data_IF_173369042320
#
_entry.id   IF_173369042320
#
_cell.length_a   1.000
_cell.length_b   1.000
_cell.length_c   1.000
_cell.angle_alpha   90.00
_cell.angle_beta   90.00
_cell.angle_gamma   90.00
#
_symmetry.space_group_name_H-M   'P 1'
#
loop_
_entity.id
_entity.type
_entity.pdbx_description
1 polymer ?
#
# COMPACT_ATOMS: atom_id res chain seq x y z
N UNK A 1 -18.41 -64.93 -49.82
CA UNK A 1 -19.15 -64.88 -48.73
C UNK A 1 -19.03 -64.35 -48.24
N UNK A 2 -20.38 -63.33 -47.52
CA UNK A 2 -20.77 -62.50 -47.13
C UNK A 2 -19.83 -61.44 -46.49
N UNK A 3 -19.87 -60.37 -45.60
CA UNK A 3 -20.41 -59.50 -46.18
C UNK A 3 -20.35 -57.88 -45.30
N UNK A 4 -20.66 -56.95 -45.51
CA UNK A 4 -21.11 -55.49 -44.84
C UNK A 4 -20.05 -55.48 -43.63
N UNK A 5 -19.02 -54.39 -43.33
CA UNK A 5 -19.71 -53.31 -42.20
C UNK A 5 -19.07 -52.08 -42.37
N UNK A 6 -19.74 -51.24 -43.27
CA UNK A 6 -19.11 -49.71 -43.13
C UNK A 6 -19.54 -49.08 -41.86
N UNK A 7 -18.64 -48.47 -40.40
CA UNK A 7 -19.26 -48.55 -39.50
C UNK A 7 -18.54 -46.94 -39.27
N UNK A 8 -18.43 -45.91 -39.12
CA UNK A 8 -18.18 -44.27 -38.91
C UNK A 8 -17.33 -44.53 -38.10
N UNK A 9 -16.63 -43.60 -37.52
CA UNK A 9 -16.45 -42.89 -36.57
C UNK A 9 -15.76 -41.38 -37.08
N UNK A 10 -16.64 -40.51 -36.71
CA UNK A 10 -16.12 -39.46 -36.58
C UNK A 10 -17.05 -38.83 -35.10
N UNK A 11 -15.59 -38.84 -34.90
CA UNK A 11 -16.50 -37.84 -33.53
C UNK A 11 -14.67 -37.67 -32.47
N UNK A 12 -14.25 -36.40 -32.01
CA UNK A 12 -13.41 -36.01 -31.14
C UNK A 12 -13.03 -34.27 -31.64
N UNK A 13 -14.07 -33.68 -32.36
CA UNK A 13 -14.05 -32.34 -31.94
C UNK A 13 -15.09 -32.17 -30.24
N UNK A 14 -14.43 -32.41 -29.27
CA UNK A 14 -15.30 -31.76 -28.12
C UNK A 14 -15.54 -30.30 -28.23
N UNK A 15 -16.37 -29.73 -27.72
CA UNK A 15 -16.25 -28.13 -27.93
C UNK A 15 -16.06 -27.42 -26.66
N UNK A 16 -14.71 -26.47 -27.14
CA UNK A 16 -13.83 -25.72 -26.37
C UNK A 16 -14.93 -24.68 -24.87
N UNK A 17 -14.97 -25.20 -24.22
CA UNK A 17 -15.53 -24.34 -22.77
C UNK A 17 -15.55 -23.40 -23.38
N UNK A 18 -16.56 -22.04 -23.74
CA UNK A 18 -16.71 -20.78 -23.61
C UNK A 18 -16.13 -19.78 -22.89
N UNK A 19 -14.97 -19.45 -22.94
CA UNK A 19 -14.42 -18.62 -22.33
C UNK A 19 -15.44 -17.31 -21.45
N UNK A 20 -15.93 -17.88 -20.29
CA UNK A 20 -16.91 -17.00 -19.78
C UNK A 20 -15.89 -16.00 -19.46
N UNK A 21 -16.03 -14.29 -20.59
CA UNK A 21 -15.60 -13.41 -20.14
C UNK A 21 -15.67 -12.69 -18.89
N UNK A 22 -15.24 -13.14 -17.99
CA UNK A 22 -15.29 -12.34 -16.64
C UNK A 22 -14.83 -10.76 -16.70
N UNK A 23 -16.34 -10.07 -16.74
CA UNK A 23 -15.92 -8.92 -16.87
C UNK A 23 -14.82 -7.87 -15.97
N UNK A 24 -13.95 -7.53 -16.00
CA UNK A 24 -12.78 -6.59 -15.64
C UNK A 24 -13.71 -6.17 -14.37
N UNK A 25 -12.61 -6.04 -12.92
CA UNK A 25 -13.32 -5.56 -12.04
C UNK A 25 -12.98 -3.63 -12.34
N UNK A 26 -14.13 -3.08 -12.24
CA UNK A 26 -13.99 -1.98 -12.48
C UNK A 26 -15.08 -1.37 -13.18
N UNK A 27 -15.84 -1.99 -14.23
CA UNK A 27 -17.20 -1.64 -15.01
C UNK A 27 -18.06 -0.74 -13.97
N UNK A 28 -18.38 -1.92 -12.73
CA UNK A 28 -19.42 -1.23 -12.07
C UNK A 28 -19.23 -0.22 -11.28
N UNK A 29 -17.88 0.54 -11.07
CA UNK A 29 -17.52 1.31 -10.66
C UNK A 29 -17.46 2.86 -11.38
N UNK A 30 -16.74 2.35 -12.85
CA UNK A 30 -17.26 3.32 -13.59
C UNK A 30 -18.71 3.58 -13.88
N UNK A 31 -20.13 3.20 -13.79
CA UNK A 31 -21.17 3.46 -13.98
C UNK A 31 -21.67 4.37 -12.44
N UNK A 32 -21.25 3.71 -11.24
CA UNK A 32 -21.64 4.35 -10.18
C UNK A 32 -21.03 5.93 -9.97
N UNK A 33 -19.71 6.44 -10.33
CA UNK A 33 -19.07 7.40 -10.53
C UNK A 33 -19.81 8.55 -11.68
N UNK A 34 -20.53 8.10 -12.64
CA UNK A 34 -21.25 8.74 -13.59
C UNK A 34 -22.90 9.50 -12.82
N UNK A 35 -23.10 8.42 -11.51
CA UNK A 35 -24.50 9.02 -10.99
C UNK A 35 -23.81 9.55 -9.63
N UNK A 36 -22.83 9.75 -9.15
CA UNK A 36 -22.05 10.87 -8.03
C UNK A 36 -21.37 11.84 -8.32
N UNK A 37 -21.10 12.48 -9.37
CA UNK A 37 -21.00 13.57 -10.36
C UNK A 37 -22.49 14.57 -10.30
N UNK A 38 -23.79 14.37 -9.89
CA UNK A 38 -25.04 15.21 -9.83
C UNK A 38 -25.30 15.67 -8.61
N UNK A 39 -24.61 15.99 -7.50
CA UNK A 39 -24.84 16.44 -6.21
C UNK A 39 -23.63 16.80 -5.52
N UNK A 40 -23.41 17.97 -5.56
CA UNK A 40 -22.42 18.50 -4.35
C UNK A 40 -23.10 19.87 -4.18
N UNK A 41 -23.77 20.06 -3.39
CA UNK A 41 -24.17 21.53 -1.98
C UNK A 41 -22.62 21.19 -1.35
N UNK A 42 -22.36 22.94 -1.01
CA UNK A 42 -21.64 23.50 -0.64
C UNK A 42 -21.38 23.28 1.24
N UNK A 43 -20.52 22.77 1.46
CA UNK A 43 -19.68 22.87 2.78
C UNK A 43 -18.59 23.89 2.67
N UNK A 44 -17.98 24.86 3.25
CA UNK A 44 -16.78 24.84 3.22
C UNK A 44 -15.67 24.33 3.82
N UNK A 45 -14.77 23.45 2.60
CA UNK A 45 -14.24 22.10 2.75
C UNK A 45 -12.92 22.74 3.30
N UNK A 46 -12.35 23.17 4.49
CA UNK A 46 -10.89 23.56 4.69
C UNK A 46 -9.93 22.20 4.65
N UNK A 47 -9.05 22.46 3.40
CA UNK A 47 -8.40 21.34 3.05
C UNK A 47 -7.29 21.74 4.23
N UNK A 48 -6.50 20.86 4.28
CA UNK A 48 -4.85 20.67 5.52
C UNK A 48 -3.96 20.11 4.28
N UNK A 49 -3.04 21.16 4.43
CA UNK A 49 -1.56 20.56 3.25
C UNK A 49 -1.03 19.51 4.84
N UNK A 50 -0.73 18.50 4.04
CA UNK A 50 -0.58 17.40 4.38
C UNK A 50 1.19 17.43 5.03
N UNK A 51 1.77 18.28 4.60
CA UNK A 51 3.72 18.48 4.80
C UNK A 51 3.91 19.16 6.13
N UNK A 52 2.71 20.33 6.38
CA UNK A 52 2.45 21.17 7.40
C UNK A 52 1.97 20.31 8.40
N UNK A 53 0.92 19.20 8.10
CA UNK A 53 -0.07 18.66 9.56
C UNK A 53 1.15 18.07 9.76
N UNK A 54 1.97 17.33 9.57
CA UNK A 54 2.61 16.13 9.42
C UNK A 54 4.14 16.85 10.33
N UNK A 55 4.41 17.87 10.73
CA UNK A 55 5.26 18.89 11.63
C UNK A 55 4.48 18.61 13.01
N UNK A 56 3.70 17.92 12.93
CA UNK A 56 2.70 17.94 14.63
C UNK A 56 3.71 16.19 14.86
N UNK A 57 4.03 15.48 14.31
CA UNK A 57 4.55 14.04 14.31
C UNK A 57 5.64 13.80 15.23
N UNK A 58 6.37 12.64 15.62
CA UNK A 58 7.60 12.64 15.59
C UNK A 58 8.28 12.08 14.36
N UNK A 59 9.04 12.21 13.48
CA UNK A 59 9.65 12.08 12.40
C UNK A 59 11.21 12.10 12.74
N UNK A 60 11.22 9.94 12.87
CA UNK A 60 12.42 9.03 12.87
C UNK A 60 13.14 9.40 11.67
N UNK A 61 12.65 9.82 10.42
CA UNK A 61 13.59 9.78 9.22
C UNK A 61 14.28 10.69 9.47
N UNK A 62 14.27 11.98 10.35
CA UNK A 62 14.91 13.18 10.37
C UNK A 62 15.90 12.83 11.91
N UNK A 63 14.84 12.90 12.75
CA UNK A 63 15.49 12.67 14.47
C UNK A 63 16.70 10.99 14.46
N UNK A 64 16.53 10.08 13.34
CA UNK A 64 17.45 9.10 13.27
C UNK A 64 16.27 7.62 13.81
N UNK A 65 16.66 6.34 13.37
CA UNK A 65 15.80 5.33 13.35
C UNK A 65 16.43 4.53 15.00
N UNK A 66 15.35 4.49 15.96
CA UNK A 66 15.46 4.14 17.45
C UNK A 66 16.76 2.87 16.84
N UNK A 67 17.86 2.39 17.41
CA UNK A 67 18.68 1.33 17.34
C UNK A 67 17.66 0.12 17.87
N UNK A 68 16.92 -1.04 17.37
CA UNK A 68 16.21 -2.22 17.13
C UNK A 68 14.77 -1.65 17.26
N UNK A 69 14.24 -1.32 16.61
CA UNK A 69 12.97 -0.48 16.52
C UNK A 69 12.23 -1.63 15.90
N UNK A 70 12.71 -2.54 14.84
CA UNK A 70 12.31 -3.64 14.44
C UNK A 70 12.53 -4.52 15.60
N UNK A 71 13.40 -4.93 16.00
CA UNK A 71 13.15 -6.03 17.09
C UNK A 71 12.50 -5.77 18.06
N UNK A 72 11.78 -4.85 18.78
CA UNK A 72 11.04 -4.53 19.51
C UNK A 72 9.81 -4.55 19.54
N UNK A 73 8.93 -5.08 17.90
CA UNK A 73 8.27 -5.01 17.43
C UNK A 73 7.40 -6.53 17.76
N UNK A 74 8.03 -7.18 17.81
CA UNK A 74 7.73 -8.63 18.20
C UNK A 74 7.45 -8.92 20.05
N UNK A 75 7.66 -8.08 20.91
CA UNK A 75 7.85 -8.13 22.33
C UNK A 75 6.10 -7.65 22.96
N UNK A 76 5.63 -7.23 22.28
CA UNK A 76 3.90 -7.05 22.66
C UNK A 76 3.83 -6.62 24.11
N UNK A 77 3.69 -5.42 23.83
CA UNK A 77 3.22 -4.08 24.64
C UNK A 77 4.53 -3.83 25.85
N UNK A 78 5.32 -3.44 25.57
CA UNK A 78 6.05 -3.21 26.61
C UNK A 78 7.50 -2.17 25.60
N UNK A 79 7.69 -2.30 24.72
CA UNK A 79 8.76 -1.74 23.65
C UNK A 79 8.06 0.32 24.04
N UNK A 80 8.97 1.19 24.52
CA UNK A 80 8.57 2.13 24.88
C UNK A 80 8.54 3.05 23.82
N UNK A 81 7.87 4.34 23.94
CA UNK A 81 7.24 5.26 22.47
C UNK A 81 8.15 5.14 21.56
N UNK A 82 9.09 4.77 21.10
CA UNK A 82 10.03 4.76 20.35
C UNK A 82 9.97 2.97 19.17
N UNK A 83 9.28 2.23 19.78
CA UNK A 83 9.07 1.01 19.05
C UNK A 83 7.94 0.83 17.60
N UNK A 84 8.59 0.30 16.92
CA UNK A 84 7.66 -0.20 15.44
C UNK A 84 6.64 -0.55 15.92
N UNK A 85 5.13 -0.58 16.03
CA UNK A 85 4.24 -0.70 16.49
C UNK A 85 3.45 -0.97 15.37
N UNK A 86 2.82 -1.83 14.71
CA UNK A 86 1.68 -2.70 13.53
C UNK A 86 0.43 -2.00 14.24
N UNK A 87 0.28 -2.54 15.51
CA UNK A 87 -1.19 -2.06 16.34
C UNK A 87 -1.62 -0.78 16.60
N UNK A 88 -0.83 0.16 16.35
CA UNK A 88 -1.41 2.03 16.26
C UNK A 88 -1.68 1.80 14.95
N UNK A 89 -0.75 1.82 13.96
CA UNK A 89 -1.67 1.99 12.67
C UNK A 89 -2.32 1.49 12.38
N UNK A 90 -2.72 -0.08 12.85
CA UNK A 90 -4.21 -0.20 12.34
C UNK A 90 -5.17 0.37 13.16
N UNK A 91 -4.81 0.35 14.21
CA UNK A 91 -6.06 1.04 15.27
C UNK A 91 -6.31 2.75 14.29
N UNK A 92 -5.22 3.11 13.58
CA UNK A 92 -5.54 4.46 13.18
C UNK A 92 -6.51 4.22 11.74
N UNK A 93 -5.89 2.83 10.99
CA UNK A 93 -6.14 2.82 9.78
C UNK A 93 -8.31 2.55 10.21
N UNK A 94 -8.51 2.20 10.99
CA UNK A 94 -9.87 1.46 11.35
C UNK A 94 -10.51 3.00 11.65
N UNK A 95 -10.07 3.96 12.29
CA UNK A 95 -10.95 5.00 12.54
C UNK A 95 -10.81 5.79 10.93
N UNK A 96 -10.37 5.46 10.28
CA UNK A 96 -10.12 5.86 8.71
C UNK A 96 -11.06 5.21 8.04
N UNK A 97 -11.96 4.38 8.82
CA UNK A 97 -12.72 3.49 7.74
C UNK A 97 -12.16 2.10 7.12
N UNK A 98 -10.68 2.01 7.15
CA UNK A 98 -10.05 0.48 6.71
C UNK A 98 -9.81 1.07 5.03
N UNK A 99 -8.92 2.04 4.79
CA UNK A 99 -8.62 2.19 3.54
C UNK A 99 -7.64 1.47 2.97
N UNK A 100 -6.47 1.22 3.39
CA UNK A 100 -6.04 -0.03 2.90
C UNK A 100 -6.49 -1.04 2.33
N UNK A 101 -7.80 -1.39 2.31
CA UNK A 101 -8.55 -2.43 1.75
C UNK A 101 -9.41 -1.91 0.59
N UNK A 102 -9.34 -0.67 0.28
CA UNK A 102 -9.93 -0.29 -0.77
C UNK A 102 -9.64 -0.57 -2.34
N UNK A 103 -8.56 -0.80 -2.61
CA UNK A 103 -8.09 -1.37 -3.42
C UNK A 103 -6.51 -2.71 -3.73
N UNK A 104 -6.28 -3.65 -4.38
CA UNK A 104 -5.30 -4.14 -4.61
C UNK A 104 -3.96 -3.37 -4.56
N UNK A 105 -3.12 -3.98 -3.65
CA UNK A 105 -1.56 -3.01 -3.80
C UNK A 105 -0.48 -3.97 -3.79
N UNK A 106 0.47 -3.46 -4.93
CA UNK A 106 1.94 -4.03 -5.15
C UNK A 106 2.60 -3.36 -3.60
N UNK A 107 3.51 -4.58 -3.16
CA UNK A 107 4.19 -4.02 -1.64
C UNK A 107 5.46 -3.70 -2.24
N UNK A 108 6.17 -2.61 -2.01
CA UNK A 108 7.74 -2.82 -2.58
C UNK A 108 8.72 -2.81 -1.25
N UNK A 109 9.53 -4.09 -0.95
CA UNK A 109 10.72 -3.66 -0.22
C UNK A 109 12.25 -4.09 -0.71
N UNK A 110 13.00 -3.26 -0.45
CA UNK A 110 14.17 -3.97 -0.43
C UNK A 110 15.28 -2.67 0.10
N UNK A 111 16.58 -2.53 -0.16
CA UNK A 111 17.74 -1.97 0.11
C UNK A 111 18.14 -0.82 -0.38
N UNK A 112 17.87 -1.25 -1.94
CA UNK A 112 18.10 0.00 -2.82
C UNK A 112 17.36 -0.01 -4.44
N UNK A 113 16.72 0.96 -4.67
CA UNK A 113 16.02 0.75 -5.89
C UNK A 113 14.36 0.65 -5.84
N UNK A 114 13.75 0.43 -5.03
CA UNK A 114 12.58 0.62 -4.61
C UNK A 114 11.68 1.84 -4.82
N UNK A 115 11.91 2.73 -4.63
CA UNK A 115 11.24 4.21 -5.52
C UNK A 115 11.65 3.93 -6.75
N UNK A 116 12.84 3.81 -7.64
CA UNK A 116 12.78 3.05 -9.15
C UNK A 116 11.24 2.50 -9.43
N UNK A 117 11.43 1.11 -9.03
CA UNK A 117 10.82 0.33 -9.00
C UNK A 117 9.47 0.68 -8.81
N UNK A 118 8.85 1.61 -7.95
CA UNK A 118 7.27 1.69 -7.81
C UNK A 118 7.19 2.46 -8.75
N UNK A 119 8.28 3.93 -9.02
CA UNK A 119 7.90 3.99 -10.73
C UNK A 119 7.39 3.42 -11.80
N UNK A 120 8.68 2.71 -12.02
CA UNK A 120 8.50 1.97 -13.52
C UNK A 120 7.31 1.11 -13.34
N UNK A 121 7.09 0.50 -12.18
CA UNK A 121 5.63 -0.36 -12.16
C UNK A 121 4.16 0.69 -12.23
N UNK A 122 4.52 1.84 -11.35
CA UNK A 122 3.38 2.76 -11.93
C UNK A 122 3.16 3.36 -13.27
N UNK A 123 4.19 3.42 -13.56
CA UNK A 123 4.18 4.27 -15.20
C UNK A 123 3.32 3.11 -16.32
N UNK A 124 3.90 1.36 -16.04
CA UNK A 124 3.23 0.60 -16.77
C UNK A 124 1.76 0.45 -16.44
N UNK A 125 1.13 0.50 -15.32
CA UNK A 125 -0.20 0.12 -14.85
C UNK A 125 -0.72 1.52 -15.31
N UNK A 126 -0.14 2.50 -15.41
CA UNK A 126 -1.31 4.22 -15.87
C UNK A 126 -1.27 3.93 -17.35
N UNK A 127 -0.24 3.48 -17.98
CA UNK A 127 -0.29 3.02 -19.62
C UNK A 127 -1.03 1.97 -20.12
N UNK A 128 -1.47 1.15 -19.21
CA UNK A 128 -2.88 0.36 -19.23
C UNK A 128 -4.42 0.93 -19.21
N UNK A 129 -4.01 1.90 -18.64
CA UNK A 129 -5.35 2.89 -17.74
C UNK A 129 -6.05 2.28 -16.73
N UNK A 130 -4.80 2.18 -15.88
CA UNK A 130 -5.10 1.36 -14.53
C UNK A 130 -5.12 3.18 -13.86
N UNK A 131 -5.94 3.38 -12.87
CA UNK A 131 -5.80 4.00 -12.27
C UNK A 131 -4.97 3.94 -10.72
N UNK A 132 -3.95 4.37 -10.78
CA UNK A 132 -3.04 3.82 -9.88
C UNK A 132 -2.14 5.14 -8.77
N UNK A 133 -1.97 5.10 -7.87
CA UNK A 133 -1.48 5.67 -6.88
C UNK A 133 -0.02 5.09 -6.44
N UNK A 134 0.62 5.64 -6.05
CA UNK A 134 2.10 5.39 -5.37
C UNK A 134 2.35 6.22 -4.26
N UNK A 135 3.38 5.45 -3.15
CA UNK A 135 3.69 6.12 -1.53
C UNK A 135 4.91 5.49 -1.93
N UNK A 136 5.73 6.77 -1.58
CA UNK A 136 7.40 6.89 -1.22
C UNK A 136 7.95 7.46 -0.23
N UNK A 137 8.88 6.87 0.19
CA UNK A 137 10.21 7.99 1.02
C UNK A 137 11.46 7.42 1.11
N UNK A 138 12.11 8.26 1.66
CA UNK A 138 11.74 9.80 1.72
C UNK A 138 11.83 10.29 0.51
N UNK A 139 11.04 11.93 0.22
CA UNK A 139 11.60 12.33 -0.97
C UNK A 139 12.78 13.11 -1.16
N UNK A 140 12.95 13.29 -2.80
CA UNK A 140 14.55 14.23 -2.77
C UNK A 140 13.81 15.75 -3.11
N UNK A 141 12.65 16.00 -3.50
CA UNK A 141 13.10 17.73 -4.04
C UNK A 141 11.76 18.19 -3.38
N UNK A 142 10.20 17.44 -3.45
CA UNK A 142 9.45 17.91 -2.67
C UNK A 142 8.40 16.92 -1.92
N UNK A 143 7.90 17.42 -1.26
CA UNK A 143 6.66 16.44 -0.30
C UNK A 143 5.57 15.31 -1.00
N UNK A 144 5.55 15.97 -2.48
CA UNK A 144 4.43 15.86 -3.01
C UNK A 144 5.17 14.48 -4.05
N UNK A 145 6.19 14.10 -4.04
CA UNK A 145 7.22 12.83 -4.40
C UNK A 145 6.29 11.92 -3.59
N UNK A 146 5.92 12.24 -2.36
CA UNK A 146 5.88 10.64 -1.81
C UNK A 146 4.17 10.33 -1.78
N UNK A 147 3.47 10.87 -2.44
CA UNK A 147 2.17 10.29 -2.68
C UNK A 147 1.92 10.85 -3.65
N UNK A 148 1.35 10.01 -5.30
CA UNK A 148 0.87 10.83 -6.18
C UNK A 148 -0.26 9.67 -6.75
N UNK A 149 -1.45 10.31 -7.13
CA UNK A 149 -2.23 9.67 -8.08
C UNK A 149 -2.08 10.04 -9.36
N UNK A 150 -2.80 9.60 -10.32
CA UNK A 150 -2.93 9.68 -11.78
C UNK A 150 -2.89 11.34 -12.06
N UNK A 151 -3.48 11.89 -11.08
CA UNK A 151 -4.11 13.58 -11.89
C UNK A 151 -2.86 14.79 -11.99
N UNK A 152 -1.63 14.06 -11.54
CA UNK A 152 -0.37 14.93 -11.40
C UNK A 152 0.13 15.17 -9.90
N UNK A 153 1.27 16.30 -10.26
CA UNK A 153 1.93 16.43 -8.96
C UNK A 153 1.64 17.92 -8.65
N UNK A 154 1.07 17.94 -7.00
CA UNK A 154 0.51 19.08 -6.27
C UNK A 154 1.09 18.50 -4.66
N UNK A 155 0.42 19.53 -4.12
CA UNK A 155 0.46 19.71 -2.47
C UNK A 155 -0.53 18.85 -2.08
N UNK A 156 -0.34 17.60 -1.77
CA UNK A 156 -2.02 16.98 -1.20
C UNK A 156 -2.23 17.50 0.00
N UNK A 157 -3.56 17.38 0.29
CA UNK A 157 -4.53 17.62 1.62
C UNK A 157 -5.54 16.90 1.99
N UNK A 158 -5.92 17.32 3.16
CA UNK A 158 -7.02 16.02 3.69
C UNK A 158 -7.72 17.18 3.75
N UNK A 159 -9.10 16.10 4.28
CA UNK A 159 -10.32 17.42 4.96
C UNK A 159 -9.93 17.34 6.40
N UNK A 160 -10.90 18.47 6.92
CA UNK A 160 -10.51 18.51 8.24
C UNK A 160 -11.38 17.10 9.54
N UNK A 161 -11.75 16.47 8.88
CA UNK A 161 -12.16 15.45 9.25
C UNK A 161 -11.40 14.22 9.79
N UNK A 162 -10.72 14.05 8.49
CA UNK A 162 -9.42 13.09 8.18
C UNK A 162 -8.20 13.67 9.28
N UNK A 163 -7.95 14.91 9.42
CA UNK A 163 -7.01 15.82 10.39
C UNK A 163 -7.63 15.77 11.76
N UNK A 164 -8.54 15.74 11.62
CA UNK A 164 -9.21 15.57 13.10
C UNK A 164 -9.08 14.43 14.02
N UNK A 165 -9.46 13.05 13.04
CA UNK A 165 -9.24 11.58 13.20
C UNK A 165 -7.82 11.04 13.60
N UNK A 166 -6.78 11.53 12.94
CA UNK A 166 -6.16 11.68 12.99
C UNK A 166 -5.38 11.89 14.19
N UNK A 167 -5.46 13.41 14.53
CA UNK A 167 -5.05 14.24 15.62
C UNK A 167 -5.71 13.39 17.04
N UNK A 168 -7.04 12.80 17.13
CA UNK A 168 -7.46 12.01 18.47
C UNK A 168 -6.87 10.57 18.21
N UNK A 169 -6.61 10.02 17.14
CA UNK A 169 -5.70 8.75 16.99
C UNK A 169 -3.93 8.76 18.15
N UNK A 170 -3.74 10.15 17.56
CA UNK A 170 -2.32 10.48 17.85
C UNK A 170 -2.80 10.51 19.38
N UNK A 171 -3.61 10.94 19.96
CA UNK A 171 -3.64 11.61 21.43
C UNK A 171 -4.61 10.65 22.44
N UNK A 172 -5.09 9.22 21.64
CA UNK A 172 -5.56 8.48 22.12
C UNK A 172 -3.99 7.43 22.60
N UNK A 173 -2.70 7.06 21.27
CA UNK A 173 -1.53 6.57 21.29
C UNK A 173 -0.68 7.29 22.53
N UNK A 174 -1.04 8.62 23.16
CA UNK A 174 -0.43 9.41 23.79
C UNK A 174 0.62 10.05 23.85
N UNK A 175 0.49 10.53 22.36
CA UNK A 175 1.52 11.04 21.22
C UNK A 175 2.33 10.20 20.60
N UNK A 176 2.41 9.05 20.78
CA UNK A 176 3.31 8.23 20.20
C UNK A 176 2.90 7.68 19.03
N UNK A 177 2.14 8.03 18.27
CA UNK A 177 1.42 7.93 16.68
C UNK A 177 2.86 8.93 15.51
N UNK A 178 3.64 8.02 15.02
CA UNK A 178 4.59 8.50 14.73
C UNK A 178 4.51 9.56 12.48
N UNK A 179 5.21 10.51 12.76
CA UNK A 179 5.10 10.63 11.10
C UNK A 179 4.85 9.68 10.07
N UNK A 180 5.59 8.75 10.30
CA UNK A 180 5.24 8.01 9.02
C UNK A 180 4.22 7.07 9.03
N UNK A 181 3.74 6.50 10.40
CA UNK A 181 2.41 5.93 10.92
C UNK A 181 1.25 7.35 9.74
N UNK A 182 1.10 7.82 10.48
CA UNK A 182 0.46 9.20 9.98
C UNK A 182 0.28 9.06 8.34
N UNK A 183 1.84 9.44 7.77
CA UNK A 183 1.56 9.77 6.51
C UNK A 183 1.35 8.29 5.59
N UNK A 184 1.17 6.84 6.25
CA UNK A 184 0.88 5.72 5.35
C UNK A 184 -0.44 5.95 5.47
N UNK A 185 -1.35 6.28 6.79
CA UNK A 185 -2.67 6.15 7.05
C UNK A 185 -3.20 7.04 5.92
N UNK A 186 -2.77 8.40 5.78
CA UNK A 186 -2.89 9.76 4.63
C UNK A 186 -2.80 8.90 3.73
N UNK A 187 -1.48 8.16 2.97
CA UNK A 187 -1.54 8.16 1.53
C UNK A 187 -2.83 6.88 1.33
N UNK A 188 -3.12 6.11 2.40
CA UNK A 188 -4.12 4.94 1.74
C UNK A 188 -5.70 5.15 1.81
N UNK A 189 -5.76 6.57 2.53
CA UNK A 189 -6.90 7.27 2.49
C UNK A 189 -6.75 8.09 1.54
N UNK A 190 -5.86 8.81 1.25
CA UNK A 190 -6.09 9.61 -0.22
C UNK A 190 -6.25 8.51 -1.53
N UNK A 191 -5.59 7.49 -1.27
CA UNK A 191 -5.67 6.47 -2.88
C UNK A 191 -6.96 5.78 -2.56
N UNK A 192 -7.84 5.62 -1.36
CA UNK A 192 -9.38 4.93 -1.12
C UNK A 192 -9.86 6.16 -2.02
N UNK A 193 -10.29 7.56 -1.58
CA UNK A 193 -10.79 8.36 -1.80
C UNK A 193 -10.66 9.17 -3.33
N UNK A 194 -9.93 8.87 -3.34
CA UNK A 194 -9.11 9.07 -5.45
C UNK A 194 -9.81 8.13 -6.19
N UNK A 195 -10.60 6.98 -5.22
CA UNK A 195 -10.84 5.63 -5.97
C UNK A 195 -10.09 5.51 -6.74
N UNK A 196 -8.73 4.78 -6.94
CA UNK A 196 -7.33 3.94 -6.84
C UNK A 196 -7.94 2.73 -7.24
N UNK A 197 -7.47 2.07 -8.40
CA UNK A 197 -8.26 1.25 -8.97
C UNK A 197 -7.05 0.05 -8.54
N UNK A 198 -5.18 -0.08 -8.10
CA UNK A 198 -4.03 -0.16 -7.51
C UNK A 198 -3.31 0.74 -6.72
N UNK A 199 -3.14 -0.06 -5.69
CA UNK A 199 -1.79 1.00 -5.36
C UNK A 199 -0.50 0.87 -5.17
N UNK A 200 0.53 1.37 -5.79
CA UNK A 200 2.54 0.48 -5.01
C UNK A 200 2.80 1.15 -4.43
N UNK A 201 3.17 0.68 -3.51
CA UNK A 201 3.57 0.87 -1.98
C UNK A 201 5.09 0.78 -1.68
N UNK A 202 5.80 1.57 -1.54
CA UNK A 202 7.21 1.45 -1.03
C UNK A 202 7.17 1.26 0.80
N UNK A 203 7.79 0.65 0.80
CA UNK A 203 8.60 0.36 2.37
C UNK A 203 9.25 0.80 2.89
N UNK A 204 8.98 1.84 4.33
CA UNK A 204 10.10 2.73 4.93
C UNK A 204 11.02 1.73 5.26
N UNK A 205 10.97 1.00 6.10
CA UNK A 205 11.99 0.59 6.57
C UNK A 205 11.58 -0.84 7.42
N UNK A 206 12.86 -2.03 6.67
CA UNK A 206 12.71 -3.56 6.90
C UNK A 206 11.63 -4.06 5.70
N UNK A 207 10.32 -4.20 6.60
CA UNK A 207 9.42 -4.92 5.86
C UNK A 207 8.18 -5.39 6.90
N UNK A 208 8.71 -6.28 7.81
CA UNK A 208 7.84 -6.85 8.81
C UNK A 208 7.08 -5.64 9.73
N UNK A 209 7.71 -4.95 10.25
CA UNK A 209 7.46 -4.14 11.40
C UNK A 209 6.87 -3.06 10.35
N UNK A 210 7.16 -2.51 9.34
CA UNK A 210 7.39 -1.22 8.55
C UNK A 210 5.70 -0.80 8.85
N UNK A 211 5.26 0.02 9.17
CA UNK A 211 3.89 1.06 8.94
C UNK A 211 3.34 0.53 7.79
N UNK A 212 3.61 0.12 6.62
CA UNK A 212 3.44 -0.06 5.55
C UNK A 212 2.88 -1.45 5.63
N UNK A 213 3.23 -2.17 6.31
CA UNK A 213 2.78 -3.86 5.93
C UNK A 213 0.93 -4.01 6.98
N UNK A 214 0.38 -3.49 6.64
CA UNK A 214 -0.97 -3.25 6.88
C UNK A 214 -1.68 -4.00 6.05
N UNK A 215 -1.33 -4.82 4.73
CA UNK A 215 -2.27 -5.60 3.65
C UNK A 215 -2.72 -6.92 4.48
N UNK A 216 -3.96 -7.36 4.25
CA UNK A 216 -4.10 -9.00 4.19
C UNK A 216 -3.89 -9.47 2.89
N UNK A 217 -3.62 -11.20 2.94
CA UNK A 217 -3.85 -11.68 1.41
C UNK A 217 -3.91 -11.05 0.56
N UNK A 218 -5.44 -10.95 0.81
CA UNK A 218 -6.51 -10.83 -0.34
C UNK A 218 -6.78 -9.23 -0.67
N UNK A 219 -5.88 -8.47 -0.22
CA UNK A 219 -5.05 -7.17 -0.61
C UNK A 219 -4.00 -6.72 -1.49
N UNK A 220 -3.41 -7.70 -1.13
CA UNK A 220 -2.40 -8.16 -1.90
C UNK A 220 -1.63 -8.25 -2.98
N UNK A 221 -1.96 -7.27 -4.21
CA UNK A 221 -1.50 -7.84 -5.26
C UNK A 221 -0.33 -8.76 -5.92
N UNK A 222 1.02 -7.86 -5.42
CA UNK A 222 1.65 -9.17 -5.54
C UNK A 222 3.23 -8.37 -4.16
N UNK A 223 4.08 -9.02 -4.07
CA UNK A 223 5.40 -8.62 -3.45
C UNK A 223 6.50 -8.49 -3.99
N UNK A 224 7.27 -7.38 -4.42
CA UNK A 224 8.40 -6.94 -4.79
C UNK A 224 9.69 -6.89 -3.38
N UNK A 225 10.47 -7.89 -3.98
CA UNK A 225 12.04 -7.76 -2.91
C UNK A 225 13.07 -7.11 -3.82
N UNK A 226 13.64 -5.80 -4.12
CA UNK A 226 14.17 -5.64 -4.91
C UNK A 226 15.84 -5.79 -3.77
N UNK A 227 17.28 -5.29 -4.70
CA UNK A 227 18.11 -5.21 -4.16
C UNK A 227 18.05 -5.00 -2.22
N UNK A 228 18.62 -6.69 -2.20
CA UNK A 228 19.16 -6.40 -0.49
C UNK A 228 20.06 -6.32 -0.20
N UNK A 229 20.73 -5.24 1.05
CA UNK A 229 22.11 -5.24 1.04
C UNK A 229 22.29 -5.10 2.58
N UNK A 230 23.30 -4.64 3.76
CA UNK A 230 23.86 -4.06 4.64
C UNK A 230 23.90 -2.78 5.00
N UNK A 231 22.75 -2.23 4.71
CA UNK A 231 22.16 -0.73 5.48
C UNK A 231 20.98 -1.29 6.57
N UNK A 232 20.88 -0.13 7.50
CA UNK A 232 20.10 -0.12 8.77
C UNK A 232 20.43 -1.40 9.60
N UNK A 233 21.61 -2.44 9.92
CA UNK A 233 21.85 -3.25 10.10
C UNK A 233 21.74 -3.22 11.92
N UNK A 234 21.92 -2.64 12.52
CA UNK A 234 21.85 -2.19 13.77
C UNK A 234 20.20 -2.27 14.17
N UNK A 235 19.73 -1.23 13.28
CA UNK A 235 18.11 -1.83 13.34
C UNK A 235 17.10 -2.77 13.16
N UNK A 236 17.54 -3.05 11.85
CA UNK A 236 16.90 -4.51 11.60
C UNK A 236 18.20 -6.01 12.11
N UNK A 237 18.29 -5.89 13.25
CA UNK A 237 19.08 -7.12 14.61
C UNK A 237 20.06 -7.48 14.44
N UNK A 238 20.97 -7.02 13.53
CA UNK A 238 22.72 -6.78 13.72
C UNK A 238 23.30 -7.68 12.55
N UNK A 239 22.44 -8.95 11.07
CA UNK A 239 23.00 -9.68 10.53
C UNK A 239 21.92 -9.31 8.73
N UNK A 240 22.79 -10.26 8.04
CA UNK A 240 22.20 -10.03 6.67
C UNK A 240 20.63 -10.95 6.96
N UNK A 241 21.00 -12.19 7.79
CA UNK A 241 19.94 -12.78 7.55
C UNK A 241 18.71 -12.05 8.73
N UNK A 242 18.68 -10.98 9.27
CA UNK A 242 18.23 -10.51 9.98
C UNK A 242 17.21 -9.38 9.33
N UNK A 243 18.08 -8.59 8.47
CA UNK A 243 17.71 -7.87 7.50
C UNK A 243 16.89 -8.77 6.22
N UNK A 244 17.14 -9.99 6.03
CA UNK A 244 16.11 -10.48 5.07
C UNK A 244 14.89 -10.75 5.28
N UNK A 245 14.90 -11.16 6.86
CA UNK A 245 13.83 -12.03 7.32
C UNK A 245 13.43 -10.48 7.64
N UNK A 246 13.51 -9.37 7.85
CA UNK A 246 12.37 -8.25 7.91
C UNK A 246 12.01 -7.85 6.62
N UNK A 247 12.95 -7.73 5.64
CA UNK A 247 12.45 -7.65 4.35
C UNK A 247 10.69 -8.62 3.52
N UNK A 248 11.70 -9.97 3.73
CA UNK A 248 10.42 -10.75 3.18
C UNK A 248 9.18 -10.54 3.99
N UNK A 249 8.89 -10.27 5.98
CA UNK A 249 7.47 -10.40 6.10
C UNK A 249 6.61 -9.23 5.18
N UNK A 250 7.01 -8.70 3.85
CA UNK A 250 5.74 -8.35 3.74
C UNK A 250 5.12 -9.53 2.24
N UNK A 251 6.20 -10.75 2.67
CA UNK A 251 5.09 -11.59 1.74
C UNK A 251 4.05 -12.37 2.48
N UNK A 252 2.83 -12.47 1.30
CA UNK A 252 2.06 -12.64 2.56
C UNK A 252 1.57 -14.37 1.52
N UNK A 253 1.17 -15.33 2.31
CA UNK A 253 0.78 -17.10 1.68
C UNK A 253 -0.13 -16.60 0.23
N UNK A 254 0.08 -17.27 -0.64
CA UNK A 254 -0.58 -17.46 -2.01
C UNK A 254 -0.73 -16.34 -2.99
N UNK A 255 -0.11 -15.47 -2.31
CA UNK A 255 -0.05 -14.12 -3.41
C UNK A 255 1.79 -14.21 -4.08
N UNK A 256 1.86 -13.82 -5.43
CA UNK A 256 3.11 -13.45 -5.98
C UNK A 256 4.06 -12.42 -5.18
N UNK A 257 5.38 -13.07 -5.55
CA UNK A 257 6.38 -12.39 -5.10
C UNK A 257 7.87 -12.44 -6.30
N UNK A 258 8.32 -11.63 -5.95
CA UNK A 258 9.39 -10.94 -7.19
C UNK A 258 10.44 -10.77 -6.52
N UNK A 259 11.35 -11.37 -6.98
CA UNK A 259 12.53 -11.18 -6.12
C UNK A 259 14.01 -10.75 -7.35
#
# INVERSE_FOLDING_TARGET
MFASSSRRLASALSPRRAATTRTPPGARRFLARLLASSSSSSSSDARVDVDAFLEEFTNHERAGVPKGAAAAADAGAGAGDAAFDLGRVRRLLATLGDPQRACPVIHVAGTKGKGSTVAAIAAVLRAAGINTGTYKSPHVHAFSERIKDGGGGGSITIDAATASAIRAARDAERGALTHFEALTAIALKHFADRGADCAVVEVGLGGASDATNVFASDDLAAAAIVAVGGDHVEALGGSARSIVDAKCGIVKAGRPVFI
#
